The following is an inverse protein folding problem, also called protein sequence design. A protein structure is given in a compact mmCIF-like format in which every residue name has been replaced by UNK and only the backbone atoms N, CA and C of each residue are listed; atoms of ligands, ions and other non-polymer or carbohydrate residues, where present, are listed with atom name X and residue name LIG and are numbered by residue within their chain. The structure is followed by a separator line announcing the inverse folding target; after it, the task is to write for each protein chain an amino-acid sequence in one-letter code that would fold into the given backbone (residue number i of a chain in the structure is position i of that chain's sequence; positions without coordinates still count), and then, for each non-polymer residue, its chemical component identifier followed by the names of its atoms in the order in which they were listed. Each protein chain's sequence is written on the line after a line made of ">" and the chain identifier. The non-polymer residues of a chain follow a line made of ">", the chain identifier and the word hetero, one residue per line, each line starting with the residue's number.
data_IF_452708051232
#
_entry.id   IF_452708051232
#
_cell.length_a   1.000
_cell.length_b   1.000
_cell.length_c   1.000
_cell.angle_alpha   90.00
_cell.angle_beta   90.00
_cell.angle_gamma   90.00
#
_symmetry.space_group_name_H-M   'P 1'
#
loop_
_entity.id
_entity.type
_entity.pdbx_description
1 polymer ?
#
# COMPACT_ATOMS: atom_id res chain seq x y z
N UNK A 1 19.91 -6.18 -12.22
CA UNK A 1 19.18 -7.12 -11.98
C UNK A 1 17.50 -6.62 -11.47
N UNK A 2 17.62 -6.31 -10.42
CA UNK A 2 16.30 -6.49 -9.41
C UNK A 2 15.55 -5.16 -9.92
N UNK A 3 16.27 -4.32 -9.63
CA UNK A 3 15.44 -3.47 -10.33
C UNK A 3 13.89 -3.55 -11.91
N UNK A 4 14.55 -3.88 -12.39
CA UNK A 4 13.64 -4.72 -13.42
C UNK A 4 13.03 -6.08 -13.30
N UNK A 5 13.00 -6.35 -12.83
CA UNK A 5 12.49 -7.54 -11.89
C UNK A 5 11.43 -6.94 -11.23
N UNK A 6 11.30 -5.99 -10.30
CA UNK A 6 10.36 -5.30 -9.51
C UNK A 6 9.34 -4.05 -10.44
N UNK A 7 10.10 -3.83 -11.69
CA UNK A 7 8.97 -3.11 -12.77
C UNK A 7 8.02 -4.02 -13.54
N UNK A 8 8.69 -5.27 -13.90
CA UNK A 8 7.97 -6.42 -14.53
C UNK A 8 7.25 -6.88 -13.74
N UNK A 9 7.32 -7.08 -12.93
CA UNK A 9 6.39 -7.64 -11.61
C UNK A 9 5.38 -6.56 -11.22
N UNK A 10 5.50 -5.33 -11.40
CA UNK A 10 4.61 -4.07 -10.65
C UNK A 10 3.98 -3.33 -12.22
N UNK A 11 4.46 -4.09 -13.41
CA UNK A 11 3.32 -4.15 -14.37
C UNK A 11 2.35 -5.03 -14.39
N UNK A 12 2.90 -6.57 -14.73
CA UNK A 12 1.97 -8.03 -14.15
C UNK A 12 0.88 -7.37 -13.37
N UNK A 13 1.57 -7.42 -12.30
CA UNK A 13 0.31 -6.52 -11.05
C UNK A 13 -0.53 -5.42 -11.48
N UNK A 14 -0.80 -4.27 -12.57
CA UNK A 14 -1.21 -3.78 -12.56
C UNK A 14 -2.30 -3.75 -13.92
N UNK A 15 -2.09 -4.79 -14.61
CA UNK A 15 -2.44 -5.72 -15.95
C UNK A 15 -3.62 -6.43 -15.20
N UNK A 16 -2.91 -7.34 -14.32
CA UNK A 16 -3.78 -8.29 -13.54
C UNK A 16 -5.23 -7.50 -12.79
N UNK A 17 -4.88 -6.27 -11.98
CA UNK A 17 -5.73 -5.66 -11.30
C UNK A 17 -6.85 -4.64 -12.64
N UNK A 18 -6.36 -4.38 -13.73
CA UNK A 18 -7.23 -3.87 -14.72
C UNK A 18 -8.02 -4.49 -15.20
N UNK A 19 -7.68 -5.97 -15.88
CA UNK A 19 -8.39 -7.05 -15.95
C UNK A 19 -9.72 -7.66 -14.81
N UNK A 20 -9.54 -7.55 -13.85
CA UNK A 20 -10.41 -7.86 -12.32
C UNK A 20 -11.37 -6.70 -12.56
N UNK A 21 -10.50 -4.73 -12.75
CA UNK A 21 -11.94 -4.33 -12.77
C UNK A 21 -13.08 -4.45 -13.76
N UNK A 22 -11.77 -4.55 -15.03
CA UNK A 22 -13.50 -4.62 -15.79
C UNK A 22 -13.91 -5.94 -15.77
N UNK A 23 -13.69 -7.31 -15.43
CA UNK A 23 -14.44 -8.63 -14.89
C UNK A 23 -15.84 -7.61 -14.05
N UNK A 24 -15.24 -7.20 -12.96
CA UNK A 24 -16.25 -6.51 -12.18
C UNK A 24 -17.23 -5.69 -12.58
N UNK A 25 -16.71 -4.83 -13.49
CA UNK A 25 -17.70 -3.86 -14.02
C UNK A 25 -18.36 -4.65 -15.37
N UNK A 26 -17.72 -5.75 -16.37
CA UNK A 26 -18.96 -6.35 -17.02
C UNK A 26 -19.98 -6.74 -15.92
N UNK A 27 -19.75 -7.45 -15.46
CA UNK A 27 -20.65 -8.17 -14.50
C UNK A 27 -22.06 -7.66 -13.79
N UNK A 28 -21.02 -5.77 -13.69
CA UNK A 28 -22.30 -4.86 -13.05
C UNK A 28 -22.98 -3.98 -14.30
N UNK A 29 -22.77 -4.66 -15.86
CA UNK A 29 -23.36 -3.93 -16.92
C UNK A 29 -22.97 -2.08 -16.91
N UNK A 30 -21.74 -1.54 -15.88
CA UNK A 30 -21.07 -0.95 -16.33
C UNK A 30 -20.06 -0.78 -17.37
N UNK A 31 -19.75 0.41 -18.13
CA UNK A 31 -18.57 0.64 -19.17
C UNK A 31 -17.75 0.85 -18.69
N UNK A 32 -16.45 0.17 -19.25
CA UNK A 32 -15.50 0.37 -19.17
C UNK A 32 -14.65 1.55 -18.63
N UNK A 33 -13.47 1.58 -18.11
CA UNK A 33 -12.51 2.92 -16.99
C UNK A 33 -12.02 3.44 -18.62
N UNK A 34 -12.38 4.84 -18.25
CA UNK A 34 -11.63 5.40 -19.53
C UNK A 34 -9.98 5.05 -19.14
N UNK A 35 -9.32 5.34 -20.15
CA UNK A 35 -8.05 5.18 -20.33
C UNK A 35 -7.95 6.73 -20.12
N UNK A 36 -6.77 6.91 -18.90
CA UNK A 36 -6.02 8.23 -18.16
C UNK A 36 -4.81 8.62 -19.52
N UNK A 37 -5.38 9.43 -19.89
CA UNK A 37 -3.79 9.57 -20.80
C UNK A 37 -2.75 10.34 -19.78
N UNK A 38 -1.38 9.43 -19.71
CA UNK A 38 -0.45 9.92 -18.85
C UNK A 38 -0.04 10.90 -19.15
N UNK A 39 -0.51 11.84 -18.58
CA UNK A 39 0.79 13.15 -18.92
C UNK A 39 2.12 12.32 -18.37
N UNK A 40 2.50 13.25 -19.37
CA UNK A 40 4.04 12.98 -18.66
C UNK A 40 4.63 14.12 -17.78
N UNK A 41 4.17 13.12 -16.38
CA UNK A 41 4.15 13.98 -15.21
C UNK A 41 6.24 14.14 -15.41
N UNK A 42 6.32 15.06 -15.49
CA UNK A 42 7.61 16.34 -15.26
C UNK A 42 7.59 16.60 -13.44
N UNK A 43 7.89 15.93 -13.37
CA UNK A 43 7.89 15.97 -11.71
C UNK A 43 9.17 17.41 -11.26
N UNK A 44 9.21 18.72 -11.07
CA UNK A 44 10.06 19.27 -10.54
C UNK A 44 10.61 18.42 -9.23
N UNK A 45 11.64 18.15 -9.40
CA UNK A 45 12.04 17.26 -7.96
C UNK A 45 13.51 18.46 -7.77
N UNK A 46 13.46 18.86 -6.63
CA UNK A 46 14.04 19.45 -5.62
C UNK A 46 15.22 18.65 -5.20
N UNK A 47 16.20 19.20 -5.56
CA UNK A 47 18.04 18.30 -5.50
C UNK A 47 19.18 18.62 -4.58
N UNK A 48 19.31 18.30 -4.06
CA UNK A 48 20.82 18.99 -3.29
C UNK A 48 22.09 19.04 -4.12
N UNK A 49 22.69 20.22 -3.52
CA UNK A 49 23.95 20.80 -4.51
C UNK A 49 24.79 20.35 -4.21
N UNK A 50 25.37 19.93 -2.68
CA UNK A 50 26.04 19.53 -1.78
C UNK A 50 26.00 17.66 -2.01
N UNK A 51 24.97 17.34 -1.84
CA UNK A 51 24.89 15.53 -2.17
C UNK A 51 23.63 14.85 -2.90
N UNK A 52 23.76 15.50 -4.19
CA UNK A 52 22.56 14.88 -5.31
C UNK A 52 21.59 13.68 -4.62
N UNK A 53 22.68 12.68 -3.67
CA UNK A 53 21.99 11.39 -3.81
C UNK A 53 20.63 11.25 -2.26
N UNK A 54 20.99 12.50 -1.75
CA UNK A 54 20.02 12.61 -0.09
C UNK A 54 18.51 13.30 -0.43
N UNK A 55 17.56 12.78 -0.49
CA UNK A 55 16.58 13.11 -0.58
C UNK A 55 15.39 14.35 0.22
N UNK A 56 14.63 14.96 -0.15
CA UNK A 56 13.89 15.98 0.69
C UNK A 56 13.26 15.08 1.37
N UNK A 57 13.42 15.21 2.72
CA UNK A 57 12.28 14.86 3.82
C UNK A 57 11.59 15.35 4.27
N UNK A 58 10.45 15.43 4.89
CA UNK A 58 9.10 15.96 5.44
C UNK A 58 8.72 15.29 6.57
N UNK A 59 8.92 15.76 7.60
CA UNK A 59 8.27 15.54 8.99
C UNK A 59 7.14 15.77 9.08
N UNK A 60 7.15 16.89 8.97
CA UNK A 60 5.78 18.28 9.18
C UNK A 60 6.09 19.29 8.11
N UNK A 61 5.19 20.38 8.41
CA UNK A 61 5.27 21.55 7.62
C UNK A 61 6.92 22.70 7.81
N UNK A 62 7.20 22.54 9.46
CA UNK A 62 8.45 22.86 9.96
C UNK A 62 10.04 22.36 9.85
N UNK A 63 9.46 20.82 9.66
CA UNK A 63 10.71 20.04 9.53
C UNK A 63 10.99 19.72 8.09
N UNK A 64 12.03 20.41 7.49
CA UNK A 64 12.32 19.52 5.85
C UNK A 64 13.82 19.95 5.95
N UNK A 65 14.38 18.76 5.56
CA UNK A 65 15.60 18.86 5.07
C UNK A 65 16.05 17.56 4.08
N UNK A 66 17.09 17.74 3.46
CA UNK A 66 17.82 17.07 2.45
C UNK A 66 18.77 15.44 3.97
N UNK A 67 17.87 14.40 3.67
CA UNK A 67 18.08 13.46 4.55
C UNK A 67 18.10 12.02 3.46
N UNK A 68 19.15 10.81 4.94
CA UNK A 68 18.65 9.49 4.32
C UNK A 68 17.67 9.12 5.74
N UNK A 69 17.29 7.65 4.96
CA UNK A 69 16.28 7.24 5.95
C UNK A 69 16.84 5.84 5.70
N UNK A 70 16.80 5.22 7.31
CA UNK A 70 17.21 3.95 7.53
C UNK A 70 16.13 2.99 7.97
N UNK A 71 16.22 2.23 7.51
CA UNK A 71 15.03 0.74 7.20
C UNK A 71 15.87 0.11 8.14
N UNK A 72 15.86 0.01 9.79
CA UNK A 72 16.59 -0.85 10.46
C UNK A 72 15.59 -1.98 10.81
N UNK A 73 16.29 -3.51 10.55
CA UNK A 73 15.70 -4.83 11.22
C UNK A 73 15.90 -5.16 12.46
N UNK A 74 15.51 -5.27 13.56
CA UNK A 74 15.67 -6.23 14.67
C UNK A 74 15.44 -7.12 15.26
N UNK A 75 15.90 -7.75 15.53
CA UNK A 75 15.29 -9.28 16.52
C UNK A 75 14.78 -8.74 17.42
N UNK A 76 14.08 -10.03 18.48
CA UNK A 76 13.12 -9.90 19.53
C UNK A 76 13.96 -8.89 20.79
N UNK A 77 15.31 -9.24 20.93
CA UNK A 77 16.29 -8.64 21.76
C UNK A 77 16.92 -7.20 21.82
N UNK A 78 16.39 -6.70 20.02
CA UNK A 78 16.73 -5.89 19.90
C UNK A 78 18.14 -5.70 19.37
N UNK A 79 18.44 -6.93 18.85
CA UNK A 79 19.79 -6.51 17.87
C UNK A 79 19.79 -6.21 16.44
N UNK A 80 20.35 -5.86 15.76
CA UNK A 80 20.38 -5.00 14.49
C UNK A 80 20.94 -6.33 13.25
N UNK A 81 19.55 -6.95 12.75
CA UNK A 81 20.07 -7.61 11.96
C UNK A 81 20.48 -7.43 10.83
N UNK A 82 19.99 -6.25 9.98
CA UNK A 82 19.86 -5.67 8.55
C UNK A 82 19.21 -4.65 8.88
N UNK A 83 20.50 -3.55 7.92
CA UNK A 83 19.79 -1.98 7.45
C UNK A 83 19.53 -1.61 5.89
N UNK A 84 18.97 -1.39 5.51
CA UNK A 84 18.72 -0.80 4.18
C UNK A 84 18.92 0.86 4.26
N UNK A 85 19.37 1.37 3.51
CA UNK A 85 19.37 3.47 3.41
C UNK A 85 18.78 3.88 2.00
N UNK A 86 17.97 4.63 2.27
CA UNK A 86 17.28 5.27 1.23
C UNK A 86 17.38 6.63 1.33
N UNK A 87 17.12 7.60 -0.15
CA UNK A 87 16.99 9.16 -0.13
C UNK A 87 15.63 9.54 1.00
N UNK A 88 15.89 10.07 1.60
CA UNK A 88 14.69 10.34 2.31
C UNK A 88 13.28 10.90 2.00
N UNK A 89 13.41 10.95 0.50
CA UNK A 89 12.20 11.11 -0.32
C UNK A 89 11.43 9.89 -0.88
N UNK A 90 11.94 9.13 -0.47
CA UNK A 90 11.19 7.79 -0.74
C UNK A 90 10.60 6.97 0.70
N UNK A 91 9.39 6.49 0.39
CA UNK A 91 8.50 6.19 1.25
C UNK A 91 8.77 4.66 1.76
N UNK A 92 8.67 4.56 2.86
CA UNK A 92 8.98 3.10 3.58
C UNK A 92 8.92 2.40 3.19
N UNK A 93 7.78 1.89 2.61
CA UNK A 93 7.33 0.80 2.01
C UNK A 93 8.37 0.38 0.71
N UNK A 94 8.82 1.15 0.10
CA UNK A 94 10.01 1.24 -1.35
C UNK A 94 10.91 0.35 -0.24
N UNK A 95 11.63 1.12 0.48
CA UNK A 95 12.87 0.56 1.35
C UNK A 95 12.68 -1.02 2.20
N UNK A 96 11.37 -1.29 2.23
CA UNK A 96 11.50 -2.86 2.98
C UNK A 96 11.66 -3.73 2.18
N UNK A 97 11.06 -3.28 0.90
CA UNK A 97 11.54 -5.08 -0.11
C UNK A 97 13.26 -5.40 -0.39
N UNK A 98 13.52 -4.20 -0.43
CA UNK A 98 15.21 -4.45 -0.05
C UNK A 98 15.68 -5.02 0.67
N UNK A 99 15.43 -4.57 1.70
CA UNK A 99 15.85 -4.66 3.27
C UNK A 99 15.16 -6.61 3.77
N UNK A 100 14.14 -6.57 3.20
CA UNK A 100 13.74 -7.83 3.62
C UNK A 100 14.31 -9.19 2.20
N UNK A 101 14.93 -8.76 1.55
CA UNK A 101 15.45 -9.97 0.49
C UNK A 101 16.77 -9.94 0.93
N UNK A 102 17.15 -8.70 1.33
CA UNK A 102 18.48 -8.74 2.06
C UNK A 102 18.79 -9.83 3.76
N UNK A 103 17.22 -9.91 3.96
CA UNK A 103 17.48 -10.48 5.34
C UNK A 103 17.25 -12.28 4.81
N UNK A 104 16.34 -12.18 4.06
CA UNK A 104 16.20 -13.42 2.83
C UNK A 104 17.40 -14.29 2.38
N UNK A 105 18.12 -13.79 2.08
CA UNK A 105 19.99 -14.02 1.33
C UNK A 105 20.49 -14.57 2.11
N UNK A 106 20.35 -14.00 3.60
CA UNK A 106 21.57 -13.96 4.50
C UNK A 106 21.16 -15.11 5.58
N UNK A 107 19.92 -15.08 5.83
CA UNK A 107 18.95 -15.92 7.08
C UNK A 107 18.51 -16.69 6.50
N UNK A 108 18.35 -17.85 7.23
CA UNK A 108 16.76 -18.61 7.05
C UNK A 108 15.27 -18.09 7.51
N UNK A 109 14.29 -18.26 7.01
CA UNK A 109 13.11 -17.40 7.13
C UNK A 109 12.61 -18.55 8.38
N UNK A 110 12.66 -19.95 8.00
CA UNK A 110 11.77 -20.55 8.82
C UNK A 110 11.60 -20.48 9.89
N UNK A 111 12.43 -19.91 10.79
CA UNK A 111 12.60 -19.35 12.38
C UNK A 111 11.66 -18.27 12.39
N UNK A 112 11.38 -17.39 11.27
CA UNK A 112 10.49 -16.14 11.63
C UNK A 112 9.27 -16.10 11.98
N UNK A 113 8.78 -15.81 13.06
CA UNK A 113 7.18 -16.15 13.12
C UNK A 113 6.36 -14.52 12.45
N UNK A 114 6.77 -13.96 12.73
CA UNK A 114 6.04 -12.94 12.67
C UNK A 114 6.82 -11.87 12.31
N UNK A 115 6.40 -10.69 11.72
CA UNK A 115 7.36 -9.42 11.31
C UNK A 115 6.49 -7.94 11.93
N UNK A 116 6.78 -7.74 13.06
CA UNK A 116 6.43 -6.50 13.04
C UNK A 116 6.92 -5.36 12.44
N UNK A 117 5.79 -4.20 12.22
CA UNK A 117 6.06 -3.09 11.08
C UNK A 117 5.51 -1.61 11.82
N UNK A 118 5.82 -0.73 11.26
CA UNK A 118 5.51 0.47 12.19
C UNK A 118 4.17 0.61 10.67
N UNK A 119 3.98 2.03 10.72
CA UNK A 119 2.45 2.48 9.70
C UNK A 119 2.58 2.46 8.54
N UNK A 120 3.39 3.16 8.54
CA UNK A 120 4.54 3.19 7.18
C UNK A 120 4.92 2.04 5.89
N UNK A 121 4.59 1.06 6.51
CA UNK A 121 4.98 -0.19 5.98
C UNK A 121 3.84 -0.94 5.48
N UNK A 122 2.30 -0.40 6.08
CA UNK A 122 1.25 -0.95 5.83
C UNK A 122 0.52 -1.11 4.08
N UNK A 123 1.10 -1.66 3.46
CA UNK A 123 0.64 -1.91 1.85
C UNK A 123 -0.01 -3.48 1.59
N UNK A 124 -1.05 -3.14 0.51
CA UNK A 124 -1.13 -4.89 0.57
C UNK A 124 0.19 -5.64 0.03
N UNK A 125 1.11 -5.46 -0.82
CA UNK A 125 2.19 -5.79 -1.34
C UNK A 125 3.23 -6.64 -0.27
N UNK A 126 2.98 -5.51 0.69
CA UNK A 126 4.11 -5.89 1.59
C UNK A 126 3.41 -7.45 2.44
N UNK A 127 1.96 -6.90 2.74
CA UNK A 127 1.68 -7.71 3.93
C UNK A 127 1.17 -9.28 2.45
N UNK A 128 1.36 -9.40 1.89
CA UNK A 128 0.88 -10.66 0.99
C UNK A 128 2.57 -11.22 0.35
N UNK A 129 3.57 -10.76 0.82
CA UNK A 129 5.33 -10.80 0.41
C UNK A 129 5.12 -11.70 1.54
N UNK A 130 5.00 -11.16 2.82
CA UNK A 130 5.31 -11.21 4.02
C UNK A 130 3.90 -12.92 4.16
N UNK A 131 3.13 -12.70 4.06
CA UNK A 131 2.28 -13.87 3.89
C UNK A 131 2.58 -14.87 2.87
N UNK A 132 2.98 -14.47 1.65
CA UNK A 132 3.53 -15.90 0.84
C UNK A 132 4.76 -16.36 1.58
N UNK A 133 5.64 -16.36 2.57
CA UNK A 133 6.40 -16.53 3.02
C UNK A 133 6.09 -17.41 4.60
N UNK A 134 4.63 -17.28 4.16
CA UNK A 134 4.31 -18.27 5.81
C UNK A 134 4.31 -17.42 7.07
N UNK A 135 4.57 -16.03 7.09
CA UNK A 135 5.47 -14.67 8.33
C UNK A 135 4.17 -14.30 8.69
N UNK A 136 3.65 -14.06 9.65
CA UNK A 136 2.70 -12.93 9.91
C UNK A 136 3.08 -11.83 9.90
N UNK A 137 2.59 -10.88 9.30
CA UNK A 137 2.81 -9.35 9.20
C UNK A 137 1.70 -9.05 10.19
N UNK A 138 2.52 -8.22 11.29
CA UNK A 138 2.14 -8.15 12.71
C UNK A 138 2.30 -5.97 12.03
N UNK A 139 0.85 -5.76 12.08
CA UNK A 139 0.73 -3.92 11.65
C UNK A 139 -0.14 -3.61 13.01
N UNK A 140 0.48 -2.08 12.98
CA UNK A 140 -0.64 -0.96 13.54
C UNK A 140 -2.25 -1.10 13.46
N UNK A 141 -3.30 -1.53 14.31
CA UNK A 141 -4.29 -1.05 14.16
C UNK A 141 -4.80 0.34 13.82
N UNK A 142 -5.06 0.89 12.24
CA UNK A 142 -5.60 2.15 11.90
C UNK A 142 -7.15 2.39 12.10
N UNK A 143 -7.26 3.34 13.20
CA UNK A 143 -9.14 3.88 13.41
C UNK A 143 -9.07 4.39 12.11
N UNK A 144 -10.54 3.68 11.51
CA UNK A 144 -10.73 4.68 10.50
C UNK A 144 -11.32 6.44 11.20
N UNK A 145 -10.87 7.25 10.52
CA UNK A 145 -11.01 8.27 10.76
C UNK A 145 -12.83 8.86 9.89
N UNK A 146 -13.70 8.10 10.83
CA UNK A 146 -15.09 8.71 9.96
C UNK A 146 -15.28 10.40 10.65
N UNK A 147 -15.34 11.08 10.33
CA UNK A 147 -16.09 12.25 10.92
C UNK A 147 -17.05 12.31 11.64
N UNK A 148 -17.33 13.33 12.90
CA UNK A 148 -18.73 12.61 13.98
C UNK A 148 -20.22 13.13 13.53
N UNK A 149 -20.82 12.29 13.63
CA UNK A 149 -22.01 12.38 13.08
C UNK A 149 -22.47 11.45 11.76
N UNK A 150 -21.02 10.98 11.33
CA UNK A 150 -21.53 10.07 10.20
C UNK A 150 -21.24 8.25 10.65
N UNK A 151 -21.90 7.45 10.19
CA UNK A 151 -21.81 6.14 10.48
C UNK A 151 -20.32 5.25 10.11
N UNK A 152 -19.89 4.89 10.90
CA UNK A 152 -18.36 3.80 10.69
C UNK A 152 -18.87 2.43 9.70
N UNK A 153 -17.67 2.36 9.27
CA UNK A 153 -17.66 1.36 8.08
C UNK A 153 -18.27 0.32 8.50
N UNK A 154 -18.14 -0.29 10.09
CA UNK A 154 -18.46 -1.54 10.57
C UNK A 154 -19.94 -1.48 11.03
N UNK A 155 -20.44 -0.25 11.06
CA UNK A 155 -21.88 0.11 11.07
C UNK A 155 -22.44 -0.54 9.70
N UNK A 156 -22.24 -0.70 8.72
CA UNK A 156 -23.54 -0.87 7.51
C UNK A 156 -22.82 -2.49 6.94
N UNK A 157 -23.77 -3.18 7.30
CA UNK A 157 -24.12 -4.27 6.76
C UNK A 157 -24.23 -4.97 5.17
N UNK A 158 -23.48 -5.73 4.92
CA UNK A 158 -23.38 -6.05 3.52
C UNK A 158 -24.19 -7.51 3.10
N UNK A 159 -25.00 -7.41 2.72
CA UNK A 159 -25.93 -8.50 1.92
C UNK A 159 -25.42 -8.89 0.61
N UNK A 160 -24.94 -10.55 0.92
CA UNK A 160 -24.26 -10.73 -0.20
C UNK A 160 -25.37 -11.05 -1.14
N UNK A 161 -26.32 -11.41 -1.24
CA UNK A 161 -27.38 -12.33 -2.06
C UNK A 161 -27.67 -10.91 -2.86
N UNK A 162 -27.72 -9.58 -2.18
CA UNK A 162 -28.68 -8.69 -3.55
C UNK A 162 -27.06 -8.12 -3.87
N UNK A 163 -25.82 -7.69 -3.45
CA UNK A 163 -24.77 -7.18 -3.64
C UNK A 163 -25.32 -5.74 -3.38
N UNK A 164 -25.59 -5.77 -2.22
CA UNK A 164 -25.66 -4.31 -1.83
C UNK A 164 -25.31 -4.04 -0.24
N UNK A 165 -24.92 -2.71 0.24
CA UNK A 165 -24.76 -2.34 1.92
C UNK A 165 -25.85 -2.32 2.51
N UNK A 166 -26.66 -2.28 3.76
CA UNK A 166 -27.44 -1.68 4.18
C UNK A 166 -27.05 -0.81 5.00
N UNK A 167 -27.29 0.24 4.96
CA UNK A 167 -26.57 1.50 6.37
C UNK A 167 -27.37 1.49 7.65
N UNK A 168 -27.25 2.13 8.61
CA UNK A 168 -27.81 1.90 9.91
C UNK A 168 -29.23 2.51 10.44
N UNK A 169 -29.44 3.41 9.25
CA UNK A 169 -31.00 3.79 8.93
C UNK A 169 -31.72 3.12 7.92
N UNK A 170 -30.99 1.78 7.58
CA UNK A 170 -32.02 0.95 6.44
C UNK A 170 -32.27 1.41 5.40
N UNK A 171 -31.46 2.17 4.56
CA UNK A 171 -31.46 2.36 3.82
C UNK A 171 -29.99 2.07 3.02
N UNK A 172 -30.76 0.92 1.55
CA UNK A 172 -30.29 0.51 0.85
C UNK A 172 -28.87 1.50 -0.32
N UNK A 173 -27.63 0.82 -0.22
CA UNK A 173 -26.90 1.43 -1.50
C UNK A 173 -26.19 0.06 -1.52
N UNK A 174 -26.58 0.52 -3.21
CA UNK A 174 -26.25 -0.15 -4.54
C UNK A 174 -25.25 -0.16 -5.08
N UNK A 175 -25.06 -0.98 -5.68
CA UNK A 175 -23.49 -1.33 -6.35
C UNK A 175 -23.31 0.02 -7.64
N UNK A 176 -22.68 1.02 -7.51
CA UNK A 176 -22.23 2.40 -7.91
C UNK A 176 -21.27 1.96 -8.99
N UNK A 177 -19.97 1.51 -8.68
CA UNK A 177 -19.15 1.41 -9.55
C UNK A 177 -17.65 0.48 -9.24
N UNK A 178 -16.75 0.03 -9.91
CA UNK A 178 -15.11 -0.22 -9.37
C UNK A 178 -14.47 0.96 -9.56
N UNK A 179 -13.71 1.40 -8.54
CA UNK A 179 -12.83 2.75 -8.97
C UNK A 179 -11.29 2.13 -9.62
N UNK A 180 -10.38 2.76 -9.87
CA UNK A 180 -9.10 2.12 -10.28
C UNK A 180 -8.19 2.08 -9.44
N UNK A 181 -8.77 1.54 -8.56
CA UNK A 181 -7.96 0.81 -7.36
C UNK A 181 -8.62 -0.21 -6.98
N UNK A 182 -9.38 -0.85 -7.72
CA UNK A 182 -10.31 -2.14 -7.76
C UNK A 182 -11.00 -2.13 -6.37
N UNK A 183 -11.43 -0.86 -6.03
CA UNK A 183 -12.56 -1.00 -4.66
C UNK A 183 -14.15 -1.07 -4.92
N UNK A 184 -14.72 -1.93 -4.84
CA UNK A 184 -16.19 -1.37 -5.20
C UNK A 184 -16.88 -0.68 -4.19
N UNK A 185 -17.62 0.31 -4.84
CA UNK A 185 -18.27 1.58 -4.03
C UNK A 185 -19.66 1.15 -4.08
N UNK A 186 -20.02 1.68 -3.13
CA UNK A 186 -21.72 1.22 -3.21
C UNK A 186 -22.40 2.77 -2.56
N UNK A 187 -23.90 3.02 -3.10
CA UNK A 187 -24.63 4.40 -2.88
C UNK A 187 -25.63 4.11 -3.03
N UNK A 188 -26.48 5.25 -2.39
CA UNK A 188 -27.76 5.71 -1.59
C UNK A 188 -28.43 5.84 -3.07
N UNK A 189 -29.44 5.33 -2.96
CA UNK A 189 -30.29 6.34 -4.29
C UNK A 189 -31.04 7.86 -3.77
#
# INVERSE_FOLDING_TARGET
>A
NTIKEIEIQTRQYQEQLEKEIELDRNEHNKKPLKKTKKSADTKVVVESTTDPDSGMFFKNEKEKCFAYLAHTACDNNNYVIDVNITSGNIHDSVGFINLYSSIKNRYSTENIIAIAMDAGYITPHICKTVFDDNILPTLPYKRPMTKDGFFKKYEYVYDELNDCYICPNNKILKYNTTNRDGYREYKST
#
